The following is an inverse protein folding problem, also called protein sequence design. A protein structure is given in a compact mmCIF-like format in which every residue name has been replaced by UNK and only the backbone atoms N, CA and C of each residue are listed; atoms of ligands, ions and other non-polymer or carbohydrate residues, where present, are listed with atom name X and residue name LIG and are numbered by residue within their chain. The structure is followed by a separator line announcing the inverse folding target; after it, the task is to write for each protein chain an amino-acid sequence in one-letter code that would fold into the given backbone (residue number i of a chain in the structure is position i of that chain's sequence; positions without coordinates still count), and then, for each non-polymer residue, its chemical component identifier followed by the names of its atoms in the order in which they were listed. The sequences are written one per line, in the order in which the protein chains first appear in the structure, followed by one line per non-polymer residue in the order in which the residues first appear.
data_IF_119265195182
#
_entry.id   IF_119265195182
#
_cell.length_a   1.000
_cell.length_b   1.000
_cell.length_c   1.000
_cell.angle_alpha   90.00
_cell.angle_beta   90.00
_cell.angle_gamma   90.00
#
_symmetry.space_group_name_H-M   'P 1'
#
loop_
_entity.id
_entity.type
_entity.pdbx_description
1 polymer ?
#
# COMPACT_ATOMS: atom_id res chain seq x y z
N UNK A 1 -4.78 -26.60 9.34
CA UNK A 1 -3.06 -26.97 8.80
C UNK A 1 -3.30 -27.51 7.08
N UNK A 2 -2.92 -26.06 6.39
CA UNK A 2 -2.82 -26.37 5.05
C UNK A 2 -1.98 -27.47 4.29
N UNK A 3 -2.50 -28.43 3.84
CA UNK A 3 -1.87 -28.99 2.99
C UNK A 3 -1.41 -28.14 1.22
N UNK A 4 -0.27 -27.59 1.45
CA UNK A 4 0.19 -26.96 0.31
C UNK A 4 0.17 -28.47 -0.63
N UNK A 5 0.06 -27.95 -1.62
CA UNK A 5 0.37 -29.23 -2.64
C UNK A 5 1.67 -28.63 -2.87
N UNK A 6 2.05 -30.64 -3.33
CA UNK A 6 3.57 -30.40 -3.66
C UNK A 6 4.19 -29.73 -5.01
N UNK A 7 4.13 -28.40 -5.26
CA UNK A 7 4.77 -27.43 -6.14
C UNK A 7 5.75 -28.00 -7.01
N UNK A 8 6.51 -27.86 -6.13
CA UNK A 8 8.21 -28.39 -6.84
C UNK A 8 8.01 -29.68 -7.66
N UNK A 9 7.05 -30.50 -7.65
CA UNK A 9 7.07 -31.53 -8.91
C UNK A 9 6.02 -30.83 -10.69
N UNK A 10 5.56 -29.20 -10.13
CA UNK A 10 5.16 -28.78 -11.60
C UNK A 10 5.86 -28.67 -12.60
N UNK A 11 6.73 -27.33 -11.31
CA UNK A 11 7.80 -26.49 -12.44
C UNK A 11 9.19 -28.08 -13.01
N UNK A 12 9.19 -28.96 -12.39
CA UNK A 12 10.33 -29.76 -12.10
C UNK A 12 10.06 -30.75 -13.73
N UNK A 13 8.72 -30.87 -14.21
CA UNK A 13 8.57 -31.52 -15.19
C UNK A 13 7.82 -30.85 -16.16
N UNK A 14 8.78 -29.42 -16.81
CA UNK A 14 8.25 -28.56 -18.10
C UNK A 14 8.98 -28.99 -18.46
N UNK A 15 9.11 -29.47 -19.88
CA UNK A 15 9.97 -29.36 -21.21
C UNK A 15 10.44 -28.68 -21.93
N UNK A 16 9.70 -27.51 -22.61
CA UNK A 16 9.52 -26.16 -23.39
C UNK A 16 8.89 -25.21 -22.78
N UNK A 17 9.90 -24.09 -23.49
CA UNK A 17 9.21 -22.38 -22.92
C UNK A 17 8.27 -22.18 -23.58
N UNK A 18 7.34 -22.93 -24.48
CA UNK A 18 5.81 -22.70 -25.09
C UNK A 18 5.13 -23.55 -23.79
N UNK A 19 5.29 -24.53 -23.49
CA UNK A 19 4.57 -25.34 -22.02
C UNK A 19 4.41 -24.24 -21.12
N UNK A 20 5.19 -23.41 -20.83
CA UNK A 20 5.34 -22.20 -19.64
C UNK A 20 4.58 -21.09 -20.16
N UNK A 21 4.47 -21.02 -21.47
CA UNK A 21 3.66 -19.46 -21.82
C UNK A 21 2.47 -20.03 -21.74
N UNK A 22 1.85 -21.23 -22.29
CA UNK A 22 0.91 -21.45 -22.50
C UNK A 22 0.03 -21.83 -20.93
N UNK A 23 1.01 -22.15 -20.17
CA UNK A 23 0.52 -22.49 -18.54
C UNK A 23 -0.29 -21.06 -17.73
N UNK A 24 1.36 -20.28 -17.98
CA UNK A 24 0.72 -19.02 -17.57
C UNK A 24 1.13 -17.60 -18.54
N UNK A 25 -0.38 -17.25 -19.12
CA UNK A 25 -0.97 -16.31 -20.39
C UNK A 25 -0.59 -14.97 -19.72
N UNK A 26 -0.92 -13.94 -20.65
CA UNK A 26 -0.15 -13.06 -19.85
C UNK A 26 -1.77 -12.12 -19.14
N UNK A 27 -1.70 -11.75 -18.36
CA UNK A 27 -2.58 -10.99 -16.98
C UNK A 27 -2.58 -10.06 -16.97
N UNK A 28 -3.74 -9.28 -17.23
CA UNK A 28 -4.33 -7.97 -16.88
C UNK A 28 -4.40 -7.67 -15.49
N UNK A 29 -3.70 -6.19 -14.53
CA UNK A 29 -4.56 -6.00 -13.67
C UNK A 29 -6.13 -6.32 -13.17
N UNK A 30 -6.52 -5.87 -14.53
CA UNK A 30 -8.01 -6.09 -13.96
C UNK A 30 -8.65 -7.48 -13.84
N UNK A 31 -7.54 -9.11 -14.58
CA UNK A 31 -8.36 -10.11 -14.49
C UNK A 31 -7.15 -10.51 -12.53
N UNK A 32 -6.69 -9.68 -12.82
CA UNK A 32 -6.01 -9.63 -11.33
C UNK A 32 -7.10 -9.15 -10.01
N UNK A 33 -7.36 -8.42 -10.28
CA UNK A 33 -8.28 -7.57 -9.33
C UNK A 33 -9.87 -8.58 -8.87
N UNK A 34 -10.08 -9.38 -10.44
CA UNK A 34 -11.24 -10.38 -10.43
C UNK A 34 -11.50 -11.51 -9.58
N UNK A 35 -10.19 -11.79 -9.99
CA UNK A 35 -9.42 -13.27 -8.90
C UNK A 35 -9.69 -12.78 -7.23
N UNK A 36 -8.94 -11.83 -7.23
CA UNK A 36 -8.65 -11.24 -5.82
C UNK A 36 -10.18 -10.70 -5.07
N UNK A 37 -11.31 -10.40 -6.17
CA UNK A 37 -12.19 -10.49 -6.10
C UNK A 37 -13.65 -11.72 -5.22
N UNK A 38 -12.95 -12.39 -5.38
CA UNK A 38 -13.24 -13.85 -4.56
C UNK A 38 -13.24 -13.84 -3.48
N UNK A 39 -12.01 -13.39 -2.20
CA UNK A 39 -12.46 -12.77 -1.06
C UNK A 39 -12.09 -11.60 -0.76
N UNK A 40 -12.02 -10.68 -1.72
CA UNK A 40 -11.54 -9.20 -1.33
C UNK A 40 -13.08 -8.55 -1.95
N UNK A 41 -13.94 -7.62 -1.15
CA UNK A 41 -14.84 -7.14 -1.73
C UNK A 41 -14.31 -5.68 -2.14
N UNK A 42 -14.67 -5.28 -3.60
CA UNK A 42 -14.29 -3.65 -3.88
C UNK A 42 -12.64 -3.66 -3.50
N UNK A 43 -12.36 -2.47 -3.26
CA UNK A 43 -11.14 -2.30 -2.94
C UNK A 43 -10.13 -2.46 -4.02
N UNK A 44 -10.58 -1.85 -5.43
CA UNK A 44 -9.86 -2.30 -6.62
C UNK A 44 -8.92 -1.55 -6.54
N UNK A 45 -8.12 -0.55 -6.08
CA UNK A 45 -6.55 0.00 -6.32
C UNK A 45 -5.90 -0.50 -4.94
N UNK A 46 -6.76 -1.00 -4.25
CA UNK A 46 -6.49 -1.41 -2.65
C UNK A 46 -5.72 -2.85 -2.91
N UNK A 47 -6.11 -3.71 -3.46
CA UNK A 47 -5.97 -4.94 -3.46
C UNK A 47 -5.15 -5.30 -4.66
N UNK A 48 -4.87 -4.74 -5.58
CA UNK A 48 -3.83 -4.62 -6.40
C UNK A 48 -2.73 -4.15 -6.50
N UNK A 49 -2.87 -2.76 -5.66
CA UNK A 49 -1.08 -2.67 -5.31
C UNK A 49 -0.49 -3.36 -4.36
N UNK A 50 -1.32 -3.94 -3.39
CA UNK A 50 -1.33 -4.65 -2.47
C UNK A 50 -0.49 -5.81 -2.45
N UNK A 51 -1.28 -6.54 -3.89
CA UNK A 51 -0.31 -7.70 -4.46
C UNK A 51 0.47 -7.41 -5.05
N UNK A 52 0.54 -6.59 -6.35
CA UNK A 52 1.84 -6.28 -6.91
C UNK A 52 2.92 -6.16 -5.98
N UNK A 53 2.74 -4.98 -4.73
CA UNK A 53 3.79 -4.78 -3.86
C UNK A 53 4.36 -6.12 -3.56
N UNK A 54 3.70 -7.07 -2.93
CA UNK A 54 3.96 -8.73 -2.41
C UNK A 54 4.68 -9.42 -3.62
N UNK A 55 4.18 -9.59 -4.80
CA UNK A 55 5.18 -9.64 -5.33
C UNK A 55 6.66 -9.33 -5.81
N UNK A 56 6.73 -8.31 -6.04
CA UNK A 56 7.83 -7.50 -5.70
C UNK A 56 9.14 -8.03 -4.58
N UNK A 57 8.68 -8.56 -3.73
CA UNK A 57 9.67 -9.25 -2.65
C UNK A 57 10.48 -10.16 -3.01
N UNK A 58 10.09 -11.08 -4.18
CA UNK A 58 10.64 -11.55 -5.08
C UNK A 58 11.93 -11.23 -6.44
N UNK A 59 12.08 -9.75 -6.27
CA UNK A 59 13.18 -9.02 -6.52
C UNK A 59 14.14 -8.77 -5.62
N UNK A 60 15.04 -8.48 -6.03
CA UNK A 60 16.37 -8.02 -5.57
C UNK A 60 16.29 -6.62 -4.80
N UNK A 61 15.93 -5.66 -5.66
CA UNK A 61 15.59 -4.09 -4.90
C UNK A 61 14.80 -2.99 -5.47
N UNK A 62 13.18 -4.06 -6.02
CA UNK A 62 12.32 -3.19 -6.50
C UNK A 62 10.77 -3.71 -5.37
N UNK A 63 11.23 -3.84 -3.86
CA UNK A 63 10.17 -4.02 -3.14
C UNK A 63 9.90 -2.34 -2.86
N UNK A 64 8.64 -1.93 -2.38
CA UNK A 64 7.86 -1.09 -1.95
C UNK A 64 7.17 -1.35 -0.17
N UNK A 65 7.42 -0.27 0.19
CA UNK A 65 6.62 -0.53 1.37
C UNK A 65 4.80 0.01 1.40
N UNK A 66 3.91 -0.85 2.24
CA UNK A 66 2.65 -0.38 1.94
C UNK A 66 1.74 0.37 3.67
N UNK A 67 0.98 1.03 3.38
CA UNK A 67 0.18 1.23 4.64
C UNK A 67 -1.33 1.57 4.49
N UNK A 68 -2.31 1.00 4.86
CA UNK A 68 -3.33 0.74 5.20
C UNK A 68 -3.64 1.51 6.03
N UNK A 69 -4.32 2.53 5.65
CA UNK A 69 -4.38 4.12 7.37
C UNK A 69 -6.21 4.15 6.87
N UNK A 70 -7.08 3.44 7.70
CA UNK A 70 -7.92 3.56 7.46
C UNK A 70 -8.67 3.64 9.06
N UNK A 71 -10.12 4.22 9.37
CA UNK A 71 -10.62 3.78 10.71
C UNK A 71 -10.91 2.30 10.59
N UNK A 72 -10.86 1.70 12.32
CA UNK A 72 -11.16 0.33 12.51
C UNK A 72 -12.44 -0.18 11.75
N UNK A 73 -12.18 -1.33 11.74
CA UNK A 73 -13.51 -2.05 11.01
C UNK A 73 -13.77 -2.20 9.39
N UNK A 74 -12.86 -1.19 8.76
CA UNK A 74 -13.11 -0.90 7.17
C UNK A 74 -12.57 -2.03 6.30
N UNK A 75 -11.38 -3.56 7.33
CA UNK A 75 -11.17 -4.08 6.02
C UNK A 75 -9.31 -3.92 5.95
N UNK A 76 -8.96 -3.34 6.85
CA UNK A 76 -7.66 -2.93 6.69
C UNK A 76 -6.28 -3.97 6.32
N UNK A 77 -6.64 -4.89 7.77
CA UNK A 77 -5.80 -5.83 8.06
C UNK A 77 -6.41 -7.12 6.80
N UNK A 78 -7.87 -7.25 6.56
CA UNK A 78 -8.37 -8.12 6.02
C UNK A 78 -7.37 -8.24 4.38
N UNK A 79 -7.69 -7.06 3.68
CA UNK A 79 -7.20 -7.04 2.14
C UNK A 79 -5.48 -7.71 2.30
N UNK A 80 -4.12 -7.21 3.08
CA UNK A 80 -3.13 -8.03 2.86
C UNK A 80 -3.26 -9.32 3.61
N UNK A 81 -4.16 -9.47 4.50
CA UNK A 81 -3.95 -11.02 4.63
C UNK A 81 -4.14 -12.12 4.33
N UNK A 82 -5.65 -11.75 3.19
CA UNK A 82 -6.13 -12.29 1.91
C UNK A 82 -5.38 -12.84 0.92
N UNK A 83 -4.59 -11.73 0.86
CA UNK A 83 -3.57 -11.71 -0.76
C UNK A 83 -2.38 -12.69 -0.11
N UNK A 84 -1.93 -12.44 1.40
CA UNK A 84 -0.80 -13.46 1.77
C UNK A 84 -1.30 -14.67 1.66
N UNK A 85 -2.65 -15.66 1.52
CA UNK A 85 -2.57 -16.58 1.16
C UNK A 85 -2.41 -16.97 0.15
N UNK A 86 -2.32 -16.24 -1.39
CA UNK A 86 -1.53 -16.94 -2.47
C UNK A 86 0.13 -16.97 -2.70
N UNK A 87 0.85 -16.59 -1.63
CA UNK A 87 1.89 -16.58 -1.45
C UNK A 87 2.25 -17.88 -0.63
N UNK A 88 4.17 -17.76 -1.11
CA UNK A 88 4.11 -19.06 0.27
C UNK A 88 4.84 -18.76 1.43
N UNK A 89 4.76 -19.81 2.57
CA UNK A 89 4.99 -19.44 3.83
C UNK A 89 5.97 -19.50 4.14
N UNK A 90 7.25 -19.82 3.21
CA UNK A 90 8.57 -19.35 3.54
C UNK A 90 8.66 -17.80 3.26
N UNK A 91 8.26 -17.21 2.35
CA UNK A 91 8.11 -16.03 2.34
C UNK A 91 7.26 -15.13 2.67
N UNK A 92 6.44 -15.82 3.98
CA UNK A 92 5.59 -14.70 4.52
C UNK A 92 5.98 -14.76 6.27
N UNK A 93 5.76 -13.54 6.89
CA UNK A 93 5.74 -13.16 8.27
C UNK A 93 4.57 -12.21 8.72
N UNK A 94 3.56 -12.91 9.75
CA UNK A 94 2.40 -12.25 9.95
C UNK A 94 2.52 -11.83 11.62
N UNK A 95 3.00 -10.70 11.80
CA UNK A 95 3.11 -9.90 12.95
C UNK A 95 1.83 -9.10 14.16
N UNK A 96 1.40 -9.86 14.90
CA UNK A 96 0.03 -9.14 15.30
C UNK A 96 0.92 -7.81 15.72
N UNK A 97 1.21 -7.47 17.24
CA UNK A 97 2.90 -6.49 17.53
C UNK A 97 3.43 -6.92 17.37
N UNK A 98 4.86 -5.70 17.86
CA UNK A 98 6.20 -5.76 17.80
C UNK A 98 6.55 -4.62 18.44
N UNK A 99 7.42 -4.74 19.79
CA UNK A 99 8.31 -3.65 20.44
C UNK A 99 8.98 -3.23 19.43
N UNK A 100 9.02 -1.93 20.06
CA UNK A 100 10.29 -0.74 19.39
C UNK A 100 11.85 -1.63 19.13
N UNK A 101 12.28 -2.86 19.52
CA UNK A 101 13.28 -3.79 19.61
C UNK A 101 13.25 -4.80 19.31
N UNK A 102 11.93 -5.59 18.99
CA UNK A 102 11.80 -6.84 18.81
C UNK A 102 12.60 -7.37 17.50
N UNK A 103 12.72 -6.40 16.45
CA UNK A 103 13.10 -6.86 15.21
C UNK A 103 14.67 -7.50 14.92
N UNK A 104 15.48 -6.16 15.77
CA UNK A 104 16.98 -6.36 15.89
C UNK A 104 17.08 -7.46 17.21
N UNK A 105 16.02 -7.99 17.99
CA UNK A 105 16.85 -9.27 18.61
C UNK A 105 16.49 -10.80 17.59
N UNK A 106 15.60 -10.47 16.67
CA UNK A 106 15.71 -11.87 15.61
C UNK A 106 17.30 -12.35 16.13
N UNK A 107 16.96 -13.71 15.64
CA UNK A 107 18.55 -14.49 15.16
C UNK A 107 18.16 -15.52 14.24
N UNK A 108 18.26 -14.87 12.99
CA UNK A 108 18.26 -16.14 11.50
C UNK A 108 19.64 -17.19 11.72
N UNK A 109 20.91 -16.70 11.93
CA UNK A 109 21.81 -17.14 11.80
C UNK A 109 23.15 -16.20 13.12
N UNK A 110 24.18 -16.69 13.71
CA UNK A 110 25.00 -16.10 14.37
C UNK A 110 26.41 -16.28 14.30
N UNK A 111 27.08 -15.56 13.58
CA UNK A 111 28.52 -15.32 13.15
C UNK A 111 29.54 -15.35 14.63
N UNK A 112 30.16 -16.72 14.83
CA UNK A 112 31.16 -15.97 16.20
C UNK A 112 31.92 -15.18 15.98
N UNK A 113 33.04 -15.04 14.94
CA UNK A 113 33.93 -15.19 14.34
C UNK A 113 33.62 -12.99 14.97
N UNK A 114 33.10 -13.06 14.01
CA UNK A 114 32.16 -11.04 14.11
C UNK A 114 31.39 -10.51 15.15
N UNK A 115 31.23 -11.91 15.69
CA UNK A 115 29.80 -11.42 17.31
C UNK A 115 28.66 -10.55 16.58
N UNK A 116 28.20 -10.91 15.01
CA UNK A 116 27.49 -10.44 14.53
C UNK A 116 26.00 -11.54 14.44
N UNK A 117 24.71 -11.15 14.64
CA UNK A 117 23.44 -11.34 14.06
C UNK A 117 23.15 -11.22 13.06
N UNK A 118 22.91 -11.98 12.15
CA UNK A 118 21.90 -11.91 11.18
C UNK A 118 20.54 -12.07 10.99
N UNK A 119 19.83 -11.04 10.64
CA UNK A 119 18.75 -10.97 10.34
C UNK A 119 18.40 -11.24 8.95
N UNK A 120 17.83 -12.06 7.94
CA UNK A 120 17.59 -12.21 6.27
C UNK A 120 16.31 -12.02 6.01
N UNK A 121 15.99 -11.02 5.68
CA UNK A 121 15.00 -9.97 4.87
C UNK A 121 14.52 -10.08 3.01
N UNK A 122 15.92 -10.66 2.80
CA UNK A 122 15.25 -11.22 1.09
C UNK A 122 14.37 -12.18 0.80
N UNK A 123 13.41 -11.42 -0.01
CA UNK A 123 12.13 -12.23 -0.20
C UNK A 123 10.85 -12.53 0.47
N UNK A 124 11.50 -11.95 1.70
CA UNK A 124 10.47 -11.64 2.62
C UNK A 124 9.00 -10.37 2.58
N UNK A 125 7.89 -11.15 2.85
CA UNK A 125 6.59 -10.23 3.02
C UNK A 125 6.28 -9.95 4.70
N UNK A 126 6.94 -9.16 5.33
CA UNK A 126 5.99 -8.88 6.40
C UNK A 126 4.75 -7.60 6.69
N UNK A 127 3.81 -8.86 7.16
CA UNK A 127 2.51 -8.05 7.58
C UNK A 127 2.39 -7.62 8.84
N UNK A 128 2.18 -6.06 9.71
CA UNK A 128 1.95 -6.32 10.59
C UNK A 128 0.56 -5.59 10.99
N UNK A 129 -0.52 -6.61 11.24
CA UNK A 129 -1.95 -6.45 11.21
C UNK A 129 -2.51 -5.48 12.10
N UNK A 130 -1.57 -5.18 13.38
CA UNK A 130 -2.17 -4.11 14.62
C UNK A 130 -1.31 -3.10 14.31
N UNK A 131 -1.51 -1.73 15.12
CA UNK A 131 -0.62 -0.66 14.85
C UNK A 131 0.99 -0.86 15.49
N UNK A 132 1.57 -0.71 14.93
CA UNK A 132 3.22 -0.31 15.18
C UNK A 132 3.27 0.33 16.64
N UNK A 133 4.04 0.58 17.61
CA UNK A 133 4.78 1.47 18.09
C UNK A 133 5.36 2.28 17.07
N UNK A 134 5.73 3.63 17.14
CA UNK A 134 6.04 4.86 16.76
C UNK A 134 7.60 4.63 16.60
N UNK A 135 8.44 4.08 18.05
CA UNK A 135 9.75 4.09 18.06
C UNK A 135 10.08 2.38 16.73
N UNK A 136 9.33 1.80 16.80
CA UNK A 136 10.00 0.86 15.84
C UNK A 136 9.99 1.23 14.56
N UNK A 137 8.94 2.03 13.89
CA UNK A 137 9.14 2.78 12.63
C UNK A 137 10.25 3.57 12.64
N UNK A 138 10.48 4.36 13.77
CA UNK A 138 11.93 5.38 13.66
C UNK A 138 13.14 4.66 13.55
N UNK A 139 13.20 3.59 14.33
CA UNK A 139 13.85 2.15 13.68
C UNK A 139 14.54 1.84 12.66
N UNK A 140 13.40 1.67 12.14
CA UNK A 140 13.02 0.80 10.64
C UNK A 140 13.52 1.92 9.45
N UNK A 141 13.38 3.06 9.75
CA UNK A 141 13.68 3.83 8.66
C UNK A 141 14.56 3.53 7.47
N UNK A 142 15.78 3.36 8.12
CA UNK A 142 16.72 2.53 7.38
C UNK A 142 16.80 1.60 6.14
N UNK A 143 15.91 0.65 6.66
CA UNK A 143 15.12 -0.59 6.14
C UNK A 143 14.12 0.03 5.07
N UNK A 144 13.43 0.82 5.51
CA UNK A 144 12.13 1.07 4.34
C UNK A 144 12.38 2.37 3.48
N UNK A 145 13.58 3.06 4.02
CA UNK A 145 14.38 3.53 2.64
C UNK A 145 14.81 2.86 1.82
N UNK A 146 15.17 1.55 1.84
CA UNK A 146 15.96 0.53 1.25
C UNK A 146 17.22 1.14 0.65
N UNK A 147 18.12 2.03 1.71
CA UNK A 147 19.08 2.41 1.41
C UNK A 147 20.49 1.54 0.81
N UNK A 148 20.38 0.31 1.59
CA UNK A 148 21.83 -0.67 1.86
C UNK A 148 20.90 -2.07 1.79
N UNK A 149 21.68 -2.31 0.81
CA UNK A 149 21.70 -4.35 1.33
C UNK A 149 21.83 -5.15 2.31
N UNK A 150 22.88 -4.19 2.86
CA UNK A 150 23.14 -4.78 4.36
C UNK A 150 23.27 -3.22 5.66
N UNK A 151 22.66 -3.36 6.25
CA UNK A 151 22.52 -2.54 7.39
C UNK A 151 22.53 -2.95 8.72
N UNK A 152 24.30 -2.46 9.53
CA UNK A 152 24.06 -2.46 10.34
C UNK A 152 23.88 -1.73 11.84
N UNK A 153 22.72 -2.29 12.52
CA UNK A 153 21.92 -1.79 13.91
C UNK A 153 22.85 -2.30 14.95
N UNK A 154 23.10 -1.29 16.31
CA UNK A 154 23.73 -1.54 17.25
C UNK A 154 23.06 -1.72 18.66
N UNK A 155 22.77 -2.76 18.96
CA UNK A 155 21.63 -2.60 20.20
C UNK A 155 22.32 -3.17 21.73
N UNK A 156 22.25 -2.68 22.60
CA UNK A 156 22.46 -3.27 23.67
C UNK A 156 21.67 -3.95 24.50
N UNK A 157 22.24 -5.44 25.04
CA UNK A 157 21.50 -6.35 25.36
C UNK A 157 22.34 -6.32 27.05
N UNK A 158 21.54 -7.19 27.65
CA UNK A 158 21.94 -7.50 29.31
C UNK A 158 22.20 -8.38 29.43
N UNK A 159 23.25 -9.14 29.99
CA UNK A 159 24.20 -10.41 30.12
C UNK A 159 23.49 -10.91 31.60
N UNK A 160 23.33 -12.14 31.51
CA UNK A 160 22.68 -12.77 32.46
C UNK A 160 23.94 -12.97 33.70
N UNK A 161 25.13 -12.19 33.64
CA UNK A 161 25.39 -11.21 35.08
C UNK A 161 25.10 -9.85 35.60
N UNK A 162 24.17 -9.40 35.09
CA UNK A 162 23.60 -8.10 34.60
C UNK A 162 24.54 -6.59 34.18
N UNK A 163 25.62 -7.07 33.40
CA UNK A 163 26.18 -6.20 33.10
C UNK A 163 25.71 -6.04 31.32
N UNK A 164 26.16 -5.19 30.43
CA UNK A 164 25.65 -4.52 29.47
C UNK A 164 26.46 -4.86 27.96
N UNK A 165 26.10 -5.34 27.20
CA UNK A 165 26.96 -5.98 26.05
C UNK A 165 26.16 -5.54 24.61
N UNK A 166 27.12 -5.01 23.76
CA UNK A 166 26.58 -4.27 22.38
C UNK A 166 26.25 -5.54 21.81
N UNK A 167 25.31 -5.75 21.09
CA UNK A 167 25.22 -6.77 20.17
C UNK A 167 24.86 -6.27 18.32
N UNK A 168 25.99 -6.57 17.68
CA UNK A 168 25.51 -6.03 16.37
C UNK A 168 24.38 -7.00 15.99
N UNK A 169 23.92 -6.55 14.66
CA UNK A 169 22.57 -6.89 13.89
C UNK A 169 22.69 -6.63 12.74
N UNK A 170 22.97 -7.49 12.10
CA UNK A 170 23.26 -7.31 10.39
C UNK A 170 21.47 -7.56 9.76
N UNK A 171 20.54 -6.68 9.49
CA UNK A 171 19.45 -6.58 8.48
C UNK A 171 20.15 -7.46 7.13
N UNK A 172 19.91 -7.93 6.58
CA UNK A 172 20.09 -8.34 5.47
C UNK A 172 19.25 -8.55 4.18
N UNK A 173 18.90 -7.50 2.89
CA UNK A 173 18.01 -7.74 1.85
C UNK A 173 17.17 -6.69 2.56
N UNK A 174 16.49 -6.46 1.10
CA UNK A 174 14.73 -5.73 1.37
C UNK A 174 13.42 -6.16 1.79
N UNK A 175 12.30 -6.52 1.59
CA UNK A 175 11.42 -6.82 2.71
C UNK A 175 10.26 -5.94 1.80
N UNK A 176 9.21 -6.85 1.57
CA UNK A 176 8.07 -6.05 1.07
C UNK A 176 7.36 -5.36 3.04
N UNK A 177 7.09 -4.08 3.35
CA UNK A 177 6.73 -4.32 4.38
C UNK A 177 5.33 -3.70 4.36
N UNK A 178 3.87 -4.22 5.23
CA UNK A 178 2.99 -3.90 5.06
C UNK A 178 2.38 -3.28 6.50
N UNK A 179 1.85 -2.45 6.60
CA UNK A 179 1.41 -1.88 7.72
C UNK A 179 -0.04 -1.67 7.55
N UNK A 180 -0.80 -2.62 8.95
CA UNK A 180 -2.39 -1.86 9.09
C UNK A 180 -2.41 -1.37 10.05
N UNK A 181 -2.86 0.48 9.98
CA UNK A 181 -3.02 1.49 10.85
C UNK A 181 -4.35 2.10 10.92
N UNK A 182 -4.90 1.73 12.46
CA UNK A 182 -6.19 2.76 12.51
C UNK A 182 -5.67 4.30 12.83
N UNK A 183 -4.53 4.52 13.36
CA UNK A 183 -3.78 5.99 14.10
C UNK A 183 -3.05 6.20 12.71
N UNK A 184 -3.46 7.73 12.95
CA UNK A 184 -2.35 8.69 11.40
C UNK A 184 -1.80 9.26 11.81
N UNK A 185 -1.27 9.01 13.27
CA UNK A 185 -0.01 9.72 13.60
C UNK A 185 1.58 9.36 13.47
N UNK A 186 1.49 9.28 12.14
CA UNK A 186 2.90 8.80 11.64
C UNK A 186 3.50 10.19 11.42
N UNK A 187 4.95 10.01 11.87
CA UNK A 187 5.54 11.41 11.30
C UNK A 187 5.54 11.86 9.75
N UNK A 188 5.88 12.65 9.47
CA UNK A 188 5.66 12.81 7.57
C UNK A 188 7.01 12.32 7.11
N UNK A 189 7.96 11.95 7.60
CA UNK A 189 9.34 11.13 7.08
C UNK A 189 8.64 9.76 7.05
N UNK A 190 7.82 9.05 7.77
CA UNK A 190 7.57 8.01 7.71
C UNK A 190 6.47 7.70 6.38
N UNK A 191 5.56 8.37 6.57
CA UNK A 191 4.77 8.24 5.15
C UNK A 191 5.18 8.51 3.71
N UNK A 192 6.18 9.35 3.89
CA UNK A 192 6.78 9.28 2.29
C UNK A 192 7.49 8.13 1.86
N UNK A 193 7.53 7.41 3.12
CA UNK A 193 8.40 5.82 2.62
C UNK A 193 7.34 4.75 2.54
N UNK A 194 6.13 4.41 2.50
CA UNK A 194 4.97 4.30 2.26
C UNK A 194 3.93 4.88 0.97
N UNK A 195 3.58 3.19 0.26
CA UNK A 195 2.09 3.85 -0.84
C UNK A 195 1.21 3.80 0.83
N UNK A 196 0.56 5.17 0.57
CA UNK A 196 -0.65 4.81 1.32
C UNK A 196 -1.79 4.43 0.67
N UNK A 197 -2.18 3.55 1.44
CA UNK A 197 -3.89 2.70 0.97
C UNK A 197 -5.02 3.00 2.03
N UNK A 198 -6.25 2.95 1.62
CA UNK A 198 -7.50 2.80 2.26
C UNK A 198 -8.13 1.86 1.60
N UNK A 199 -8.58 1.48 3.01
CA UNK A 199 -10.03 0.30 2.01
C UNK A 199 -11.46 1.47 1.53
N UNK A 200 -11.98 0.72 0.68
CA UNK A 200 -13.14 1.58 0.77
C UNK A 200 -14.14 1.74 1.99
N UNK A 201 -15.10 2.53 1.59
CA UNK A 201 -16.29 3.02 2.91
C UNK A 201 -17.46 2.94 2.43
N UNK A 202 -17.64 3.08 0.82
CA UNK A 202 -19.13 2.69 0.67
C UNK A 202 -19.92 1.27 0.47
N UNK A 203 -21.02 1.92 0.67
CA UNK A 203 -22.13 0.90 1.82
C UNK A 203 -22.26 -0.32 0.53
N UNK A 204 -22.15 -0.24 -0.60
CA UNK A 204 -21.69 -1.09 -1.14
C UNK A 204 -21.32 -2.83 -0.87
N UNK A 205 -19.61 -2.07 -0.63
CA UNK A 205 -18.92 -2.76 0.37
C UNK A 205 -19.25 -3.80 1.03
N UNK A 206 -19.76 -2.95 2.04
CA UNK A 206 -20.37 -3.37 3.08
C UNK A 206 -21.11 -4.47 3.46
N UNK A 207 -22.53 -4.18 2.57
CA UNK A 207 -23.49 -5.32 1.74
C UNK A 207 -22.76 -6.44 1.53
N UNK A 208 -22.17 -6.22 0.49
CA UNK A 208 -20.95 -7.78 -0.36
C UNK A 208 -20.33 -8.11 0.91
N UNK A 209 -19.72 -7.55 1.83
CA UNK A 209 -18.94 -8.10 2.91
C UNK A 209 -19.56 -9.03 4.30
N UNK A 210 -21.19 -8.58 4.27
CA UNK A 210 -22.06 -9.11 5.16
C UNK A 210 -22.59 -10.44 4.36
N UNK A 211 -22.86 -10.48 3.16
CA UNK A 211 -23.15 -11.40 2.58
C UNK A 211 -22.18 -12.70 2.84
N UNK A 212 -20.93 -12.61 1.90
CA UNK A 212 -19.96 -13.03 2.17
C UNK A 212 -19.66 -13.79 3.16
N UNK A 213 -19.24 -12.98 4.64
CA UNK A 213 -19.05 -13.38 6.14
C UNK A 213 -20.13 -14.45 6.37
N UNK A 214 -21.62 -14.29 5.51
CA UNK A 214 -22.78 -14.74 6.16
C UNK A 214 -22.98 -16.08 5.38
N UNK A 215 -22.40 -16.57 3.97
CA UNK A 215 -22.27 -17.19 2.94
C UNK A 215 -21.20 -18.33 3.56
N UNK A 216 -20.38 -17.86 4.22
CA UNK A 216 -19.12 -18.26 4.84
C UNK A 216 -19.31 -19.25 6.41
N UNK A 217 -20.20 -18.84 7.31
CA UNK A 217 -20.35 -18.43 7.74
C UNK A 217 -21.69 -20.30 8.01
N UNK A 218 -22.85 -19.85 7.15
CA UNK A 218 -23.38 -20.82 6.81
C UNK A 218 -23.14 -22.53 6.55
N UNK A 219 -21.83 -22.19 5.24
CA UNK A 219 -21.24 -23.83 5.15
C UNK A 219 -20.18 -23.04 4.96
N UNK A 220 -19.05 -23.09 6.28
CA UNK A 220 -17.39 -23.12 6.09
C UNK A 220 -16.69 -24.15 5.15
N UNK A 221 -17.07 -25.38 4.91
CA UNK A 221 -16.64 -26.45 4.04
C UNK A 221 -17.03 -26.57 2.59
N UNK A 222 -18.19 -26.01 2.03
CA UNK A 222 -18.35 -25.89 1.08
C UNK A 222 -17.71 -23.85 0.29
N UNK A 223 -17.94 -23.20 1.01
CA UNK A 223 -17.59 -21.94 0.65
C UNK A 223 -15.80 -22.24 0.44
N UNK A 224 -15.00 -23.20 1.55
CA UNK A 224 -13.71 -23.12 1.51
C UNK A 224 -13.65 -24.06 0.09
N UNK A 225 -14.21 -24.90 -0.22
CA UNK A 225 -13.69 -25.77 -1.49
C UNK A 225 -13.87 -24.98 -2.73
N UNK A 226 -14.80 -24.32 -2.85
CA UNK A 226 -15.26 -23.07 -3.99
C UNK A 226 -14.21 -22.44 -4.19
N UNK A 227 -14.00 -21.62 -2.98
CA UNK A 227 -13.01 -20.99 -3.11
C UNK A 227 -11.35 -21.37 -4.11
N UNK A 228 -10.99 -22.74 -2.90
CA UNK A 228 -9.87 -23.50 -3.14
C UNK A 228 -9.73 -24.17 -4.57
N UNK A 229 -11.05 -24.40 -4.78
CA UNK A 229 -11.29 -25.20 -6.50
C UNK A 229 -11.15 -24.14 -7.52
N UNK A 230 -11.43 -23.16 -7.07
CA UNK A 230 -11.24 -22.01 -8.57
C UNK A 230 -10.81 -22.13 -9.28
N UNK A 231 -10.33 -22.46 -10.71
CA UNK A 231 -9.19 -22.58 -11.02
C UNK A 231 -8.49 -21.35 -11.59
N UNK A 232 -8.80 -20.11 -11.55
CA UNK A 232 -8.30 -18.60 -11.77
C UNK A 232 -7.51 -18.44 -10.56
N UNK A 233 -8.25 -18.61 -8.97
CA UNK A 233 -7.23 -19.06 -7.98
C UNK A 233 -6.06 -19.58 -7.93
N UNK A 234 -6.24 -21.08 -8.22
CA UNK A 234 -5.23 -21.71 -8.50
C UNK A 234 -4.07 -21.22 -9.42
N UNK A 235 -4.07 -20.57 -10.87
CA UNK A 235 -3.72 -20.00 -11.60
C UNK A 235 -2.82 -19.10 -11.22
N UNK A 236 -3.02 -18.35 -10.82
CA UNK A 236 -2.58 -17.10 -9.65
C UNK A 236 -1.53 -17.52 -8.41
N UNK A 237 -2.12 -18.49 -8.10
CA UNK A 237 -1.11 -19.22 -6.93
C UNK A 237 0.04 -19.76 -7.49
N UNK A 238 0.01 -20.80 -8.49
CA UNK A 238 0.91 -21.55 -9.38
C UNK A 238 1.65 -20.64 -10.15
N UNK A 239 1.47 -19.27 -10.89
CA UNK A 239 2.15 -18.27 -10.93
C UNK A 239 2.94 -17.52 -10.08
N UNK A 240 2.50 -17.07 -8.74
CA UNK A 240 2.97 -16.50 -7.73
C UNK A 240 3.63 -17.33 -7.33
N UNK A 241 4.63 -18.55 -7.22
CA UNK A 241 5.25 -20.04 -6.95
C UNK A 241 6.13 -19.90 -7.76
N UNK A 242 6.12 -20.02 -9.14
CA UNK A 242 6.74 -19.91 -10.68
C UNK A 242 7.23 -18.28 -10.27
N UNK A 243 7.08 -17.35 -10.00
CA UNK A 243 7.48 -16.13 -9.99
C UNK A 243 8.88 -16.15 -8.77
N UNK A 244 8.53 -16.64 -7.86
CA UNK A 244 9.89 -16.86 -6.53
C UNK A 244 10.44 -17.41 -6.96
N UNK A 245 10.27 -18.92 -7.80
CA UNK A 245 11.43 -20.15 -8.15
C UNK A 245 12.11 -19.36 -8.94
N UNK A 246 11.82 -18.63 -10.08
CA UNK A 246 12.62 -18.08 -10.95
C UNK A 246 13.79 -17.37 -10.73
N UNK A 247 13.36 -16.58 -9.78
CA UNK A 247 14.81 -15.75 -9.09
C UNK A 247 15.57 -15.32 -9.75
N UNK A 248 14.23 -13.94 -10.11
CA UNK A 248 14.80 -12.95 -11.07
C UNK A 248 15.19 -11.67 -10.20
N UNK A 249 16.68 -10.99 -10.43
CA UNK A 249 16.77 -10.17 -9.35
C UNK A 249 16.33 -8.82 -10.02
N UNK A 250 16.30 -8.23 -11.62
CA UNK A 250 15.82 -7.35 -11.87
C UNK A 250 15.01 -7.16 -12.85
N UNK A 251 14.26 -5.94 -13.08
CA UNK A 251 13.86 -5.87 -14.56
C UNK A 251 13.42 -4.85 -15.07
N UNK A 252 14.00 -4.76 -16.07
CA UNK A 252 14.80 -3.28 -16.90
C UNK A 252 13.46 -2.35 -18.03
N UNK A 253 13.34 -1.07 -17.28
CA UNK A 253 12.31 -0.40 -17.84
C UNK A 253 13.56 0.31 -19.28
N UNK A 254 13.16 -0.11 -20.16
CA UNK A 254 13.95 0.05 -21.51
C UNK A 254 12.97 1.62 -22.32
N UNK A 255 12.84 1.87 -21.32
CA UNK A 255 11.67 3.62 -22.10
C UNK A 255 11.58 4.59 -20.93
N UNK A 256 13.37 4.81 -20.43
CA UNK A 256 13.05 5.95 -19.00
C UNK A 256 12.76 7.35 -19.31
N UNK A 257 12.53 8.07 -20.90
CA UNK A 257 12.27 8.93 -21.11
C UNK A 257 10.81 9.40 -20.88
N UNK A 258 9.92 8.30 -21.65
CA UNK A 258 8.55 8.26 -21.71
C UNK A 258 8.10 7.79 -20.34
N UNK A 259 8.57 7.27 -18.99
CA UNK A 259 8.62 7.53 -17.59
C UNK A 259 8.61 8.79 -17.21
N UNK A 260 9.66 9.46 -16.96
CA UNK A 260 10.14 10.62 -16.78
C UNK A 260 9.17 11.83 -17.27
N UNK A 261 8.52 11.49 -18.70
CA UNK A 261 8.05 12.73 -19.10
C UNK A 261 6.06 12.75 -18.55
N UNK A 262 6.04 10.97 -18.42
CA UNK A 262 4.54 11.23 -17.90
C UNK A 262 4.36 11.39 -16.45
N UNK A 263 5.62 11.36 -15.83
CA UNK A 263 5.40 11.59 -14.25
C UNK A 263 5.75 13.04 -14.26
N UNK A 264 6.85 13.72 -15.07
CA UNK A 264 6.64 14.87 -15.15
C UNK A 264 5.33 15.91 -15.53
N UNK A 265 4.70 15.68 -16.27
CA UNK A 265 3.55 16.46 -16.78
C UNK A 265 2.56 16.26 -15.72
N UNK A 266 2.23 15.26 -14.76
CA UNK A 266 1.73 15.06 -13.67
C UNK A 266 2.03 15.66 -12.09
N UNK A 267 3.23 16.44 -11.89
CA UNK A 267 3.77 17.09 -11.45
C UNK A 267 4.82 17.87 -11.90
N UNK A 268 3.67 19.47 -11.95
CA UNK A 268 4.29 20.37 -12.75
C UNK A 268 5.21 20.82 -11.86
N UNK A 269 5.21 21.14 -10.74
CA UNK A 269 6.00 21.25 -9.40
C UNK A 269 6.64 20.63 -8.82
N UNK A 270 8.19 20.91 -8.88
CA UNK A 270 8.64 19.51 -8.04
C UNK A 270 9.15 19.81 -6.80
N UNK A 271 9.10 19.08 -5.48
CA UNK A 271 8.62 18.89 -4.16
C UNK A 271 9.74 17.97 -4.15
N UNK A 272 10.62 17.74 -2.64
CA UNK A 272 11.44 16.43 -2.37
C UNK A 272 11.03 14.96 -2.29
N UNK A 273 9.50 14.94 -1.74
CA UNK A 273 8.63 13.43 -2.26
C UNK A 273 8.82 12.96 -3.62
N UNK A 274 8.79 13.55 -4.10
CA UNK A 274 9.02 12.87 -5.78
C UNK A 274 10.08 11.95 -5.97
N UNK A 275 11.21 12.44 -5.45
CA UNK A 275 11.98 11.71 -5.50
C UNK A 275 11.91 9.99 -5.06
N UNK A 276 10.86 9.80 -4.04
CA UNK A 276 10.59 8.47 -3.93
C UNK A 276 9.50 7.87 -4.52
N UNK A 277 8.48 9.32 -4.35
CA UNK A 277 7.48 8.36 -5.26
C UNK A 277 7.76 8.15 -7.00
N UNK A 278 8.40 8.44 -7.73
CA UNK A 278 8.94 8.05 -8.74
C UNK A 278 9.38 6.53 -8.70
N UNK A 279 10.37 6.18 -7.38
CA UNK A 279 10.40 5.04 -7.01
C UNK A 279 9.60 3.88 -7.26
N UNK A 280 7.92 4.23 -6.32
CA UNK A 280 7.27 3.88 -6.34
C UNK A 280 6.32 3.38 -7.76
N UNK A 281 6.23 4.36 -8.33
CA UNK A 281 5.79 4.33 -9.78
C UNK A 281 6.25 3.21 -10.67
N UNK A 282 7.92 3.79 -10.53
CA UNK A 282 8.46 2.64 -11.13
C UNK A 282 8.54 0.98 -10.88
N UNK A 283 8.62 0.97 -9.09
CA UNK A 283 8.21 -0.37 -8.66
C UNK A 283 7.06 -1.13 -9.53
N UNK A 284 6.12 0.10 -9.26
CA UNK A 284 4.64 -0.72 -9.74
C UNK A 284 5.00 -1.42 -11.50
N UNK A 285 5.58 -0.31 -12.35
CA UNK A 285 5.89 -0.83 -13.72
C UNK A 285 6.56 -2.51 -13.52
N UNK A 286 7.40 -2.80 -12.92
CA UNK A 286 8.54 -3.75 -12.73
C UNK A 286 6.99 -5.01 -11.97
N UNK A 287 6.61 -4.50 -10.96
CA UNK A 287 5.68 -5.57 -10.59
C UNK A 287 4.61 -6.08 -11.62
N UNK A 288 4.37 -5.19 -12.51
CA UNK A 288 3.19 -5.87 -13.53
C UNK A 288 3.93 -6.29 -14.62
N UNK A 289 5.59 -6.20 -14.87
CA UNK A 289 5.97 -7.26 -15.87
C UNK A 289 6.43 -8.21 -15.04
N UNK A 290 6.71 -8.04 -13.37
CA UNK A 290 7.01 -9.62 -13.02
C UNK A 290 5.82 -10.22 -13.25
N UNK A 291 4.57 -10.14 -12.73
CA UNK A 291 3.39 -10.86 -13.09
C UNK A 291 3.11 -11.32 -14.13
N UNK A 292 4.10 -11.04 -15.16
CA UNK A 292 3.85 -11.32 -16.70
C UNK A 292 4.73 -11.71 -17.27
N UNK A 293 6.11 -12.30 -16.03
CA UNK A 293 7.43 -12.58 -16.47
C UNK A 293 7.96 -13.37 -17.44
N UNK A 294 6.58 -14.37 -18.04
CA UNK A 294 6.80 -15.59 -18.88
C UNK A 294 6.32 -15.24 -20.00
N UNK A 295 5.46 -14.36 -20.08
CA UNK A 295 5.18 -13.74 -21.37
C UNK A 295 6.40 -11.96 -21.88
N UNK A 296 7.15 -12.15 -20.68
CA UNK A 296 8.25 -10.65 -21.35
C UNK A 296 9.49 -11.59 -21.77
N UNK A 297 10.25 -10.23 -22.64
CA UNK A 297 11.61 -11.11 -22.97
C UNK A 297 12.44 -10.85 -21.84
N UNK A 298 13.67 -11.63 -22.17
CA UNK A 298 14.85 -11.58 -21.10
C UNK A 298 16.07 -11.06 -22.09
N UNK A 299 16.67 -10.49 -21.15
CA UNK A 299 17.94 -10.30 -21.42
C UNK A 299 19.40 -11.29 -21.11
N UNK A 300 20.39 -11.04 -21.88
CA UNK A 300 21.58 -11.91 -21.13
C UNK A 300 21.79 -11.59 -19.79
N UNK A 301 21.77 -11.34 -19.02
CA UNK A 301 21.87 -11.57 -17.30
C UNK A 301 20.44 -11.93 -16.76
N UNK A 302 19.21 -12.29 -17.92
CA UNK A 302 18.29 -12.77 -17.24
C UNK A 302 17.24 -11.55 -16.21
N UNK A 303 17.45 -10.89 -16.55
CA UNK A 303 16.47 -9.62 -16.28
C UNK A 303 15.13 -9.90 -16.98
N UNK A 304 13.97 -9.48 -16.46
CA UNK A 304 12.92 -9.29 -17.27
C UNK A 304 12.36 -8.08 -17.90
N UNK A 305 12.26 -7.81 -18.80
CA UNK A 305 12.22 -6.50 -20.16
C UNK A 305 10.63 -6.27 -19.92
N UNK A 306 10.53 -5.14 -19.24
CA UNK A 306 9.21 -4.18 -19.06
C UNK A 306 9.34 -4.06 -20.65
N UNK A 307 7.68 -3.81 -21.04
CA UNK A 307 6.57 -3.69 -22.07
C UNK A 307 6.28 -2.24 -22.07
N UNK A 308 5.58 -1.58 -22.73
CA UNK A 308 4.88 -0.61 -22.62
C UNK A 308 3.51 -0.39 -22.42
N UNK A 309 2.87 -1.75 -22.11
CA UNK A 309 1.88 -2.28 -21.35
C UNK A 309 1.55 -2.17 -20.25
N UNK A 310 2.79 -2.76 -19.36
CA UNK A 310 3.23 -2.70 -17.71
C UNK A 310 3.22 -1.24 -17.83
N UNK A 311 4.21 -0.32 -18.35
CA UNK A 311 3.90 1.04 -17.75
C UNK A 311 2.29 1.56 -17.98
N UNK A 312 1.47 1.12 -18.92
CA UNK A 312 0.38 2.08 -19.01
C UNK A 312 -0.39 1.57 -17.90
N UNK A 313 -0.87 0.50 -17.52
CA UNK A 313 -1.59 -0.51 -16.46
C UNK A 313 -0.88 0.67 -14.95
N UNK A 314 0.73 0.26 -14.94
CA UNK A 314 1.19 1.15 -14.11
C UNK A 314 0.55 2.68 -13.32
N UNK A 315 0.10 3.31 -14.50
CA UNK A 315 0.36 4.79 -15.04
C UNK A 315 -0.80 5.37 -13.94
N UNK A 316 -2.02 4.46 -15.00
CA UNK A 316 -3.31 3.96 -14.67
C UNK A 316 -3.85 3.84 -13.14
N UNK A 317 -3.21 2.62 -12.29
CA UNK A 317 -2.72 2.54 -10.92
C UNK A 317 -2.42 4.14 -10.14
N UNK A 318 -1.39 4.66 -10.69
CA UNK A 318 -0.50 5.68 -9.76
C UNK A 318 -1.65 6.63 -9.97
N UNK A 319 -2.36 7.22 -11.05
CA UNK A 319 -3.28 8.53 -11.20
C UNK A 319 -4.10 7.85 -10.08
N UNK A 320 -4.84 7.19 -9.64
CA UNK A 320 -5.89 6.95 -8.60
C UNK A 320 -5.15 7.04 -7.46
N UNK A 321 -4.07 7.03 -6.81
CA UNK A 321 -3.25 7.03 -5.70
C UNK A 321 -2.38 8.77 -5.27
N UNK A 322 -2.20 9.08 -6.58
CA UNK A 322 -0.82 10.39 -6.54
C UNK A 322 -1.75 11.40 -5.78
N UNK A 323 -2.81 11.89 -5.96
CA UNK A 323 -3.23 13.14 -4.91
C UNK A 323 -3.14 12.84 -3.79
N UNK A 324 -3.33 11.74 -3.27
CA UNK A 324 -3.05 11.50 -1.61
C UNK A 324 -1.66 11.52 -1.22
N UNK A 325 -1.13 10.72 -1.88
CA UNK A 325 0.75 10.62 -1.71
C UNK A 325 1.14 11.87 -1.54
N UNK A 326 1.08 13.03 -2.63
CA UNK A 326 1.38 14.50 -2.82
C UNK A 326 0.95 15.32 -1.69
N UNK A 327 -0.09 14.94 -1.50
CA UNK A 327 -0.24 15.89 -0.40
C UNK A 327 -0.18 15.60 1.34
N UNK A 328 0.66 13.80 1.15
CA UNK A 328 1.54 13.18 2.30
C UNK A 328 -0.24 13.46 3.15
N UNK A 329 -1.04 12.63 2.63
CA UNK A 329 -2.72 12.57 3.77
C UNK A 329 -2.89 10.64 3.21
N UNK A 330 -3.74 10.23 4.26
CA UNK A 330 -4.77 8.60 3.61
C UNK A 330 -5.39 8.97 3.13
N UNK A 331 -5.43 8.08 1.84
CA UNK A 331 -6.83 8.47 1.18
C UNK A 331 -8.13 8.87 1.28
N UNK A 332 -8.36 7.73 2.58
CA UNK A 332 -9.20 8.25 3.34
C UNK A 332 -9.94 9.59 3.92
N UNK A 333 -8.67 10.60 4.59
CA UNK A 333 -8.81 11.85 5.07
C UNK A 333 -8.73 12.67 4.13
N UNK A 334 -8.18 12.32 2.25
CA UNK A 334 -8.45 13.38 1.52
C UNK A 334 -9.97 12.41 1.08
N UNK A 335 -10.80 11.61 1.02
CA UNK A 335 -12.07 11.81 0.76
C UNK A 335 -13.17 12.31 1.90
N UNK A 336 -12.64 12.15 2.73
CA UNK A 336 -13.70 13.16 3.95
C UNK A 336 -13.37 14.36 3.69
N UNK A 337 -12.28 15.40 3.22
CA UNK A 337 -12.29 16.57 2.73
C UNK A 337 -13.14 16.68 1.94
N UNK A 338 -13.12 16.01 0.52
CA UNK A 338 -13.55 16.40 -0.11
C UNK A 338 -15.29 16.24 -0.14
N UNK A 339 -15.96 15.06 0.06
CA UNK A 339 -17.52 14.54 0.54
C UNK A 339 -17.75 15.48 1.20
N UNK A 340 -17.38 15.90 2.52
CA UNK A 340 -17.81 16.70 3.85
C UNK A 340 -17.24 18.36 3.76
N UNK A 341 -16.26 18.17 3.74
CA UNK A 341 -15.71 19.56 3.71
C UNK A 341 -16.23 20.59 2.56
N UNK A 342 -15.65 20.24 1.64
CA UNK A 342 -15.41 20.85 0.07
C UNK A 342 -17.46 20.75 -0.25
N UNK A 343 -17.79 19.69 0.32
CA UNK A 343 -19.41 19.84 -0.36
C UNK A 343 -20.04 20.87 0.55
N UNK A 344 -20.04 20.92 2.09
CA UNK A 344 -20.62 21.55 2.82
C UNK A 344 -20.03 22.93 2.60
N UNK A 345 -19.02 23.25 2.28
CA UNK A 345 -18.32 24.65 1.91
C UNK A 345 -18.96 25.24 0.36
N UNK A 346 -19.28 24.28 -0.49
CA UNK A 346 -19.89 24.49 -1.95
C UNK A 346 -21.58 25.03 -1.54
N UNK A 347 -22.52 23.87 -0.72
CA UNK A 347 -23.62 24.01 -0.59
C UNK A 347 -23.63 25.42 0.75
N UNK A 348 -22.81 26.24 1.00
CA UNK A 348 -23.10 27.11 1.97
C UNK A 348 -22.34 28.58 0.88
N UNK A 349 -21.81 28.26 -0.33
CA UNK A 349 -21.30 29.37 -0.85
C UNK A 349 -22.96 29.43 -1.64
N UNK A 350 -23.24 28.39 -2.17
CA UNK A 350 -25.26 28.61 -2.61
C UNK A 350 -25.85 29.16 -2.12
N UNK A 351 -25.86 29.05 -0.88
CA UNK A 351 -26.96 29.62 -0.33
C UNK A 351 -27.00 31.13 -0.01
N UNK A 352 -25.25 31.90 0.53
CA UNK A 352 -24.54 33.06 0.69
C UNK A 352 -25.35 34.27 0.25
N UNK A 353 -25.92 35.19 0.74
CA UNK A 353 -26.02 36.56 0.40
C UNK A 353 -25.22 37.81 0.85
N UNK A 354 -24.24 37.39 1.13
CA UNK A 354 -23.59 38.38 1.60
C UNK A 354 -21.95 37.63 0.36
N UNK A 355 -21.14 38.59 0.28
CA UNK A 355 -19.54 38.51 -0.31
C UNK A 355 -18.88 37.96 0.94
N UNK A 356 -19.25 37.93 1.49
CA UNK A 356 -17.60 37.79 2.82
C UNK A 356 -17.65 36.08 2.78
N UNK A 357 -16.11 36.04 3.54
CA UNK A 357 -15.82 34.19 3.57
C UNK A 357 -16.64 33.54 4.35
N UNK A 358 -17.32 32.72 4.23
CA UNK A 358 -17.78 31.64 5.31
C UNK A 358 -17.02 30.42 5.34
N UNK A 359 -17.35 30.73 7.26
CA UNK A 359 -16.49 29.70 7.26
C UNK A 359 -17.18 28.48 7.94
N UNK A 360 -17.26 27.35 8.03
CA UNK A 360 -17.43 25.93 8.29
C UNK A 360 -17.37 25.64 10.00
N UNK A 361 -18.19 25.49 10.42
CA UNK A 361 -17.66 25.06 12.06
C UNK A 361 -17.69 23.81 12.19
N UNK A 362 -16.35 23.36 13.42
CA UNK A 362 -16.63 22.23 13.72
C UNK A 362 -17.54 20.99 13.58
N UNK A 363 -18.80 21.70 14.53
CA UNK A 363 -19.62 20.59 14.52
C UNK A 363 -21.02 20.42 13.38
N UNK A 364 -20.63 21.56 11.84
CA UNK A 364 -21.24 20.98 10.64
C UNK A 364 -20.48 19.83 10.21
N UNK A 365 -19.13 20.04 10.45
CA UNK A 365 -18.33 18.54 9.91
C UNK A 365 -18.16 17.25 9.98
N UNK A 366 -18.91 17.56 11.45
CA UNK A 366 -19.25 16.25 12.23
C UNK A 366 -20.67 15.79 11.61
N UNK A 367 -21.53 16.51 12.02
CA UNK A 367 -22.90 16.50 10.92
C UNK A 367 -23.02 16.14 9.64
N UNK A 368 -22.24 16.51 8.77
CA UNK A 368 -22.19 16.56 7.77
C UNK A 368 -21.54 15.01 7.35
N UNK A 369 -20.32 14.94 7.89
CA UNK A 369 -19.60 13.20 8.19
C UNK A 369 -20.59 11.83 8.20
N UNK A 370 -21.66 12.69 9.35
CA UNK A 370 -22.25 11.65 10.22
C UNK A 370 -23.02 11.21 8.30
N UNK A 371 -23.84 12.04 7.72
CA UNK A 371 -25.15 12.37 6.69
C UNK A 371 -24.68 11.44 5.68
N UNK A 372 -23.21 11.79 5.42
CA UNK A 372 -22.51 10.76 4.34
C UNK A 372 -21.95 9.45 4.56
N UNK A 373 -21.45 8.99 5.64
CA UNK A 373 -20.79 8.08 5.73
C UNK A 373 -21.71 7.21 6.76
N UNK A 374 -22.64 7.65 7.41
CA UNK A 374 -23.88 6.79 8.65
C UNK A 374 -22.83 6.68 9.47
N UNK A 375 -22.08 7.29 10.13
CA UNK A 375 -20.97 7.07 10.88
C UNK A 375 -20.52 8.34 11.66
N UNK A 376 -20.98 7.94 12.72
CA UNK A 376 -19.82 9.88 14.13
C UNK A 376 -18.51 9.45 13.64
N UNK A 377 -18.16 10.81 13.67
CA UNK A 377 -16.64 11.32 13.72
C UNK A 377 -16.24 11.61 15.16
N UNK A 378 -15.28 11.40 15.84
CA UNK A 378 -14.83 11.96 17.30
C UNK A 378 -14.54 13.11 17.04
N UNK A 379 -14.94 14.02 17.78
CA UNK A 379 -14.37 15.81 17.99
C UNK A 379 -12.96 15.83 18.02
N UNK A 380 -12.51 15.06 19.20
CA UNK A 380 -11.19 15.08 19.28
C UNK A 380 -10.31 14.13 18.00
N UNK A 381 -11.03 13.37 17.21
CA UNK A 381 -10.30 12.82 16.10
C UNK A 381 -9.97 13.77 15.24
N UNK A 382 -11.17 14.12 14.73
CA UNK A 382 -11.45 15.64 13.88
C UNK A 382 -10.14 17.02 13.94
N UNK A 383 -10.44 17.32 15.59
CA UNK A 383 -9.51 18.25 15.91
C UNK A 383 -7.93 17.75 15.78
N UNK A 384 -7.36 16.88 16.52
CA UNK A 384 -6.21 15.85 16.58
C UNK A 384 -5.48 15.63 15.57
N UNK A 385 -6.50 14.58 14.47
CA UNK A 385 -5.59 14.16 13.55
C UNK A 385 -5.88 14.99 11.39
N UNK A 386 -7.60 15.17 11.66
CA UNK A 386 -8.13 15.56 10.82
C UNK A 386 -7.69 17.11 10.21
N UNK A 387 -7.67 17.92 10.96
CA UNK A 387 -7.92 19.24 10.55
C UNK A 387 -6.15 19.66 10.53
N UNK A 388 -4.91 19.19 11.24
CA UNK A 388 -3.39 19.66 11.24
C UNK A 388 -3.22 18.57 10.08
N UNK A 389 -3.70 17.76 9.31
CA UNK A 389 -3.42 17.08 8.11
C UNK A 389 -3.62 17.99 7.31
N UNK A 390 -5.06 18.70 6.83
CA UNK A 390 -5.44 19.38 5.89
C UNK A 390 -5.01 20.47 5.88
N UNK A 391 -4.26 21.30 7.31
CA UNK A 391 -4.13 22.01 6.98
C UNK A 391 -2.15 22.01 6.77
N UNK A 392 -1.68 21.00 7.38
CA UNK A 392 -0.29 20.94 6.59
C UNK A 392 -0.28 20.40 5.39
N UNK A 393 -1.60 20.06 4.44
CA UNK A 393 -1.46 19.95 3.30
C UNK A 393 -1.71 20.66 2.60
N UNK A 394 -2.29 22.45 2.97
CA UNK A 394 -2.64 23.32 2.43
C UNK A 394 -3.97 23.47 2.34
N UNK A 395 -4.70 22.35 2.17
CA UNK A 395 -6.03 22.17 1.89
C UNK A 395 -6.86 23.24 2.71
N UNK A 396 -7.04 23.31 3.65
CA UNK A 396 -7.87 24.31 4.62
C UNK A 396 -6.79 25.50 5.27
N UNK A 397 -7.39 26.47 6.11
CA UNK A 397 -6.73 27.13 7.17
C UNK A 397 -7.64 27.20 8.32
N UNK A 398 -7.66 27.69 9.46
CA UNK A 398 -8.69 27.85 10.45
C UNK A 398 -8.19 29.65 10.79
N UNK A 399 -9.34 30.05 11.80
CA UNK A 399 -9.68 31.76 11.81
C UNK A 399 -10.60 31.36 12.75
N UNK A 400 -10.58 32.56 13.94
CA UNK A 400 -11.58 32.63 15.16
C UNK A 400 -12.80 33.19 14.37
N UNK A 401 -13.95 33.26 14.16
CA UNK A 401 -15.29 33.78 14.35
C UNK A 401 -15.24 34.73 14.62
N UNK A 402 -15.27 36.21 13.86
CA UNK A 402 -15.80 37.38 14.36
C UNK A 402 -16.85 37.86 15.51
N UNK A 403 -17.76 36.68 15.25
CA UNK A 403 -18.81 36.93 16.11
C UNK A 403 -18.56 36.49 17.93
N UNK A 404 -17.78 35.39 17.85
CA UNK A 404 -17.16 34.56 18.74
C UNK A 404 -15.71 34.21 18.66
N UNK A 405 -14.71 34.68 19.28
CA UNK A 405 -13.37 34.58 19.36
C UNK A 405 -12.98 33.49 19.79
N UNK A 406 -14.01 32.77 20.00
CA UNK A 406 -13.65 31.44 21.15
C UNK A 406 -13.86 30.10 19.88
N UNK A 407 -14.56 30.36 18.95
CA UNK A 407 -14.84 29.62 18.15
C UNK A 407 -13.98 29.51 16.70
N UNK A 408 -13.29 28.34 16.32
CA UNK A 408 -12.46 28.26 15.55
C UNK A 408 -13.52 28.26 13.94
N UNK A 409 -13.54 28.23 12.94
CA UNK A 409 -13.86 28.08 11.56
C UNK A 409 -13.05 27.80 11.25
N UNK A 410 -13.53 26.45 9.43
CA UNK A 410 -12.70 25.95 9.14
C UNK A 410 -13.08 27.12 7.43
N UNK A 411 -11.67 26.81 6.83
CA UNK A 411 -11.66 27.96 5.21
C UNK A 411 -11.02 26.92 4.54
N UNK A 412 -11.76 26.03 3.63
CA UNK A 412 -11.51 25.62 2.68
C UNK A 412 -9.83 26.86 2.22
N UNK A 413 -9.15 26.27 1.67
CA UNK A 413 -8.08 27.15 0.72
C UNK A 413 -8.53 27.19 -1.04
N UNK A 414 -9.12 28.11 -1.44
CA UNK A 414 -9.32 27.94 -2.84
C UNK A 414 -8.86 27.01 -3.97
N UNK A 415 -7.54 26.53 -4.06
CA UNK A 415 -6.66 26.07 -4.41
C UNK A 415 -6.75 24.40 -5.56
N UNK A 416 -8.31 24.02 -4.95
CA UNK A 416 -8.51 23.01 -4.94
C UNK A 416 -9.84 22.58 -6.11
N UNK A 417 -10.36 23.56 -6.61
CA UNK A 417 -11.55 23.43 -7.72
C UNK A 417 -11.11 24.27 -9.19
N UNK A 418 -10.00 23.61 -9.79
CA UNK A 418 -9.47 23.92 -10.77
C UNK A 418 -8.88 22.64 -11.69
N UNK A 419 -9.13 21.32 -10.95
CA UNK A 419 -8.17 20.40 -11.88
C UNK A 419 -9.18 18.87 -12.31
N UNK A 420 -10.72 19.00 -11.73
CA UNK A 420 -11.48 17.94 -11.94
C UNK A 420 -12.06 18.13 -12.98
N UNK A 421 -12.11 18.99 -13.59
CA UNK A 421 -12.51 19.31 -15.38
C UNK A 421 -11.24 18.95 -16.45
N UNK A 422 -10.62 17.78 -16.25
CA UNK A 422 -10.28 17.31 -17.55
C UNK A 422 -9.90 15.63 -17.76
N UNK A 423 -11.30 15.35 -18.21
CA UNK A 423 -10.98 14.46 -18.97
C UNK A 423 -10.30 14.58 -20.12
N UNK A 424 -9.29 13.93 -20.06
CA UNK A 424 -8.04 13.59 -20.75
C UNK A 424 -8.88 12.62 -21.78
N UNK A 425 -9.16 12.77 -22.84
CA UNK A 425 -9.71 12.21 -23.99
C UNK A 425 -8.49 11.48 -23.87
N UNK A 426 -8.48 9.77 -23.75
CA UNK A 426 -7.43 8.59 -24.48
C UNK A 426 -8.38 8.67 -25.95
N UNK A 427 -7.58 9.70 -26.87
CA UNK A 427 -7.96 9.48 -28.26
C UNK A 427 -6.70 9.95 -28.91
N UNK A 428 -5.80 8.92 -29.59
CA UNK A 428 -4.68 9.23 -30.16
C UNK A 428 -3.57 10.02 -30.02
N UNK A 429 -2.79 8.88 -30.05
CA UNK A 429 -1.15 9.05 -30.44
C UNK A 429 -0.91 7.66 -31.51
N UNK A 430 -0.27 8.04 -32.60
CA UNK A 430 -0.38 6.99 -33.06
C UNK A 430 1.49 6.75 -33.20
#
# INVERSE_FOLDING_TARGET
MFQQPNYEKIINNMQSPEEIKNMFPEMSVDELADVLSLTIKKDYVSKIICALGMILAFTEDSQINISFNAPSSTGKSHTPLEIAQLFPDDSLERIGSASPTSFFHRQDSYNKEKNETLVNLERKIIIVYESLHQQLLEKLRSLLSHDKKEIVVQITDRTEKGGHRTKNVILRGHCVMIFCSASNNFDEQELTRFIMLSPDIDVEKFEEVIDDTIEKAANPSDYKKRIENDPRRISLRNRILAIRDERIDNVVIPFPKEVKSAFSSRHPSKIPRHMRDIKKLISLIKAIALLNLFQRKRDEANNVIAEEKDFNEALKLWDKISEAQDLNIPPYILKVFNDVVMALYKERLQSRVSEDPVGLTRNEVLKKHHEVFNRPLSAILLRQQFIPMWEAAGLMYQEPDSNNQRQMLIYPSQTHDQENEKDIPIDGII
#
